data_IF_423348167508
#
_entry.id   IF_423348167508
#
_cell.length_a   1.000
_cell.length_b   1.000
_cell.length_c   1.000
_cell.angle_alpha   90.00
_cell.angle_beta   90.00
_cell.angle_gamma   90.00
#
_symmetry.space_group_name_H-M   'P 1'
#
loop_
_entity.id
_entity.type
_entity.pdbx_description
1 polymer ?
#
# COMPACT_ATOMS: atom_id res chain seq x y z
N UNK A 1 -8.88 -2.29 25.47
CA UNK A 1 -8.47 -3.58 24.41
C UNK A 1 -8.25 -3.23 23.41
N UNK A 2 -7.37 -3.98 22.36
CA UNK A 2 -7.27 -3.76 21.10
C UNK A 2 -8.67 -4.13 20.23
N UNK A 3 -9.63 -3.37 19.85
CA UNK A 3 -10.34 -3.74 19.32
C UNK A 3 -10.36 -3.11 16.85
N UNK A 4 -9.23 -2.84 17.18
CA UNK A 4 -9.18 -2.04 16.01
C UNK A 4 -7.81 -2.17 15.10
N UNK A 5 -7.76 -3.19 14.46
CA UNK A 5 -5.95 -3.35 13.56
C UNK A 5 -6.21 -2.68 12.29
N UNK A 6 -4.96 -1.76 11.92
CA UNK A 6 -5.24 -1.08 10.93
C UNK A 6 -3.35 -1.64 10.53
N UNK A 7 -4.01 -1.97 9.50
CA UNK A 7 -2.71 -2.98 8.29
C UNK A 7 -2.58 -1.60 6.98
N UNK A 8 -1.18 -1.47 7.03
CA UNK A 8 -0.37 -1.06 5.58
C UNK A 8 -0.72 -2.29 4.73
N UNK A 9 -0.54 -1.72 3.23
CA UNK A 9 -0.67 -2.75 2.04
C UNK A 9 0.87 -3.49 2.17
N UNK A 10 1.84 -2.58 1.73
CA UNK A 10 3.15 -2.36 0.60
C UNK A 10 3.85 -3.55 1.72
N UNK A 11 4.39 -4.71 1.21
CA UNK A 11 4.94 -5.27 2.53
C UNK A 11 4.95 -5.81 3.50
N UNK A 12 3.63 -5.67 4.02
CA UNK A 12 2.64 -6.22 4.30
C UNK A 12 1.64 -7.09 4.69
N UNK A 13 0.41 -6.95 3.88
CA UNK A 13 -0.42 -7.54 3.24
C UNK A 13 -0.11 -7.84 1.81
N UNK A 14 0.47 -7.39 1.26
CA UNK A 14 1.37 -7.79 -0.13
C UNK A 14 2.57 -7.62 -0.84
N UNK A 15 3.50 -8.42 -0.89
CA UNK A 15 5.00 -7.88 -1.35
C UNK A 15 4.77 -6.62 -2.54
N UNK A 16 5.42 -5.26 -2.18
CA UNK A 16 5.33 -4.30 -3.73
C UNK A 16 6.57 -4.23 -3.86
N UNK A 17 7.10 -4.54 -5.27
CA UNK A 17 8.30 -3.51 -5.98
C UNK A 17 7.80 -2.98 -6.97
N UNK A 18 8.63 -2.15 -6.99
CA UNK A 18 8.36 -1.70 -8.46
C UNK A 18 8.94 -1.44 -9.22
N UNK A 19 10.66 -1.77 -8.39
CA UNK A 19 11.56 -2.23 -9.75
C UNK A 19 11.04 -3.55 -10.95
N UNK A 20 10.11 -3.98 -10.62
CA UNK A 20 9.37 -4.82 -11.52
C UNK A 20 9.30 -4.33 -13.01
N UNK A 21 8.27 -2.75 -12.66
CA UNK A 21 7.84 -2.09 -13.34
C UNK A 21 8.97 -1.77 -14.08
N UNK A 22 9.74 -1.24 -13.61
CA UNK A 22 10.94 -0.19 -14.18
C UNK A 22 11.67 -1.65 -14.86
N UNK A 23 11.57 -2.30 -14.77
CA UNK A 23 12.43 -3.19 -15.07
C UNK A 23 11.82 -3.76 -16.73
N UNK A 24 10.67 -4.08 -16.71
CA UNK A 24 9.59 -4.18 -17.21
C UNK A 24 9.90 -2.82 -18.99
N UNK A 25 9.82 -1.67 -18.29
CA UNK A 25 10.32 -0.50 -18.82
C UNK A 25 11.63 0.00 -19.55
N UNK A 26 12.36 -0.96 -19.13
CA UNK A 26 13.70 -0.58 -19.46
C UNK A 26 13.71 -1.45 -20.84
N UNK A 27 12.55 -2.62 -21.41
CA UNK A 27 12.34 -3.31 -22.20
C UNK A 27 12.10 -2.42 -24.04
N UNK A 28 11.75 -1.58 -23.36
CA UNK A 28 10.63 -0.32 -24.06
C UNK A 28 11.83 0.95 -24.42
N UNK A 29 13.01 0.98 -23.02
CA UNK A 29 13.58 2.79 -23.01
C UNK A 29 15.17 2.30 -23.87
N UNK A 30 15.89 3.25 -23.75
CA UNK A 30 17.25 3.45 -24.02
C UNK A 30 17.94 3.22 -22.76
N UNK A 31 16.89 3.34 -21.69
CA UNK A 31 17.29 3.46 -19.97
C UNK A 31 17.28 2.48 -19.42
N UNK A 32 18.47 2.25 -18.64
CA UNK A 32 18.12 0.79 -17.54
C UNK A 32 17.08 0.83 -16.40
N UNK A 33 16.82 -0.10 -16.16
CA UNK A 33 15.39 -0.12 -14.71
C UNK A 33 15.95 1.06 -13.57
N UNK A 34 17.38 1.13 -13.02
CA UNK A 34 17.91 2.03 -12.03
C UNK A 34 16.95 3.42 -12.51
N UNK A 35 17.91 4.00 -13.83
CA UNK A 35 17.81 5.37 -14.58
C UNK A 35 16.11 5.59 -14.05
N UNK A 36 15.59 4.65 -15.18
CA UNK A 36 13.74 4.64 -14.90
C UNK A 36 13.37 5.20 -13.86
N UNK A 37 13.66 4.03 -12.65
CA UNK A 37 13.46 4.56 -11.08
C UNK A 37 13.88 5.72 -10.78
N UNK A 38 15.30 6.98 -11.44
CA UNK A 38 15.39 7.93 -10.93
C UNK A 38 14.51 8.88 -11.77
N UNK A 39 13.72 8.90 -13.22
CA UNK A 39 13.22 9.71 -13.73
C UNK A 39 12.03 9.82 -13.50
N UNK A 40 11.34 8.28 -12.91
CA UNK A 40 9.49 8.46 -12.68
C UNK A 40 9.49 8.62 -11.37
N UNK A 41 10.10 8.11 -10.32
CA UNK A 41 10.18 8.11 -8.98
C UNK A 41 10.66 9.53 -8.11
N UNK A 42 12.17 9.53 -8.33
CA UNK A 42 12.64 10.45 -7.83
C UNK A 42 12.30 11.77 -8.38
N UNK A 43 12.02 11.76 -9.97
CA UNK A 43 11.61 12.68 -10.70
C UNK A 43 10.40 12.91 -10.45
N UNK A 44 9.78 13.06 -9.89
CA UNK A 44 8.50 13.02 -9.21
C UNK A 44 7.22 12.68 -10.04
N UNK A 45 7.22 12.40 -11.26
CA UNK A 45 6.30 12.18 -12.48
C UNK A 45 4.86 10.39 -11.50
N UNK A 46 6.15 9.48 -10.62
CA UNK A 46 4.95 9.51 -9.63
C UNK A 46 3.97 9.95 -8.76
N UNK A 47 3.96 11.14 -7.95
CA UNK A 47 3.44 12.20 -7.83
C UNK A 47 2.12 12.75 -8.36
N UNK A 48 2.37 12.29 -9.84
CA UNK A 48 1.63 13.18 -10.48
C UNK A 48 0.00 12.94 -9.99
N UNK A 49 -0.31 11.49 -9.87
CA UNK A 49 -1.57 10.72 -9.48
C UNK A 49 -2.24 11.55 -8.64
N UNK A 50 -1.09 11.59 -7.44
CA UNK A 50 -1.63 12.00 -6.06
C UNK A 50 -2.03 13.83 -5.96
N UNK A 51 -1.40 14.51 -7.07
CA UNK A 51 -1.61 15.82 -6.80
C UNK A 51 -2.38 16.10 -7.78
N UNK A 52 -3.37 15.08 -8.09
CA UNK A 52 -4.88 15.44 -9.09
C UNK A 52 -4.91 15.13 -10.59
N UNK A 53 -3.57 14.56 -10.77
CA UNK A 53 -3.71 14.33 -12.38
C UNK A 53 -3.98 12.68 -12.87
N UNK A 54 -4.26 13.25 -14.42
CA UNK A 54 -4.87 12.27 -14.97
C UNK A 54 -3.57 10.77 -15.60
N UNK A 55 -4.32 9.38 -15.32
CA UNK A 55 -3.60 8.55 -15.88
C UNK A 55 -2.81 8.88 -17.26
N UNK A 56 -3.99 9.50 -17.98
CA UNK A 56 -3.38 10.37 -19.35
C UNK A 56 -2.34 10.95 -19.22
N UNK A 57 -1.67 11.90 -18.08
CA UNK A 57 -1.19 12.52 -18.15
C UNK A 57 0.12 12.23 -17.48
N UNK A 58 -0.10 10.89 -16.18
CA UNK A 58 1.13 10.32 -15.94
C UNK A 58 1.42 9.43 -17.17
N UNK A 59 0.99 8.89 -17.97
CA UNK A 59 1.58 8.23 -19.20
C UNK A 59 2.24 8.66 -19.96
N UNK A 60 1.84 9.94 -20.33
CA UNK A 60 2.46 10.75 -21.97
C UNK A 60 3.74 11.36 -21.20
N UNK A 61 3.87 11.86 -19.95
CA UNK A 61 4.93 12.42 -19.06
C UNK A 61 6.45 11.35 -18.63
N UNK A 62 5.59 10.12 -18.23
CA UNK A 62 6.71 9.04 -18.28
C UNK A 62 7.13 8.70 -19.77
N UNK A 63 6.42 8.67 -20.52
CA UNK A 63 6.42 7.72 -22.11
C UNK A 63 7.88 8.88 -22.26
N UNK A 64 8.02 10.09 -22.35
CA UNK A 64 8.55 11.41 -22.88
C UNK A 64 10.07 10.96 -21.92
N UNK A 65 9.76 11.12 -20.71
CA UNK A 65 10.60 11.19 -19.73
C UNK A 65 11.99 10.03 -19.55
N UNK A 66 11.20 8.76 -20.19
CA UNK A 66 11.87 7.48 -20.31
C UNK A 66 12.65 7.45 -21.84
N UNK A 67 12.07 8.00 -22.91
CA UNK A 67 12.42 8.16 -23.75
C UNK A 67 11.90 6.98 -25.00
N UNK A 68 10.71 6.08 -24.60
CA UNK A 68 9.97 4.97 -24.91
C UNK A 68 9.05 5.23 -26.29
N UNK A 69 9.29 4.55 -26.65
CA UNK A 69 8.28 4.50 -28.07
C UNK A 69 7.00 4.03 -27.40
N UNK A 70 6.16 5.46 -27.92
CA UNK A 70 4.66 4.98 -27.99
C UNK A 70 3.76 3.91 -28.54
N UNK A 71 4.47 3.67 -29.98
CA UNK A 71 3.49 2.91 -30.56
C UNK A 71 3.95 1.50 -30.18
N UNK A 72 5.13 1.35 -29.38
CA UNK A 72 5.52 -0.09 -28.63
C UNK A 72 5.06 -0.27 -27.46
N UNK A 73 5.01 0.63 -26.63
CA UNK A 73 4.79 0.86 -25.02
C UNK A 73 3.70 1.54 -25.07
N UNK A 74 2.54 0.64 -25.33
CA UNK A 74 0.81 1.61 -25.54
C UNK A 74 0.69 2.09 -23.97
N UNK A 75 -0.54 2.72 -23.98
CA UNK A 75 -1.16 3.32 -22.19
C UNK A 75 -1.70 1.99 -21.50
N UNK A 76 -2.20 1.07 -22.00
CA UNK A 76 -2.61 -0.29 -21.95
C UNK A 76 -1.70 -1.21 -21.40
N UNK A 77 -0.40 -1.69 -22.07
CA UNK A 77 0.85 -2.21 -21.86
C UNK A 77 1.47 -1.33 -20.66
N UNK A 78 1.43 0.04 -21.06
CA UNK A 78 2.13 0.59 -19.55
C UNK A 78 1.44 0.10 -18.25
N UNK A 79 -0.42 0.31 -18.19
CA UNK A 79 -0.39 0.07 -17.17
C UNK A 79 -0.88 -1.25 -16.78
N UNK A 80 -0.46 -2.31 -17.48
CA UNK A 80 -0.37 -3.64 -17.20
C UNK A 80 1.11 -3.61 -15.81
N UNK A 81 1.52 -3.28 -17.10
CA UNK A 81 3.30 -3.17 -16.66
C UNK A 81 3.46 -2.80 -14.99
N UNK A 82 2.12 -1.43 -15.12
CA UNK A 82 3.03 -0.41 -13.86
C UNK A 82 2.01 -1.00 -12.58
N UNK A 83 1.21 -2.00 -13.09
CA UNK A 83 0.37 -2.26 -11.68
C UNK A 83 0.63 -4.17 -11.58
N UNK A 84 1.45 -4.56 -12.41
CA UNK A 84 2.08 -5.37 -11.94
C UNK A 84 3.41 -5.53 -11.18
N UNK A 85 3.03 -5.21 -9.97
CA UNK A 85 3.99 -5.31 -8.87
C UNK A 85 3.81 -5.89 -7.55
N UNK A 86 2.96 -6.52 -7.48
CA UNK A 86 2.44 -6.92 -6.36
C UNK A 86 2.29 -8.74 -5.84
N UNK A 87 2.81 -8.77 -4.97
CA UNK A 87 2.69 -10.65 -5.30
C UNK A 87 2.19 -11.06 -3.46
N UNK A 88 1.80 -12.15 -3.76
CA UNK A 88 0.75 -12.64 -2.30
C UNK A 88 1.98 -13.06 -1.29
N UNK A 89 1.57 -12.53 0.28
CA UNK A 89 2.46 -12.53 1.42
C UNK A 89 1.69 -14.04 2.03
N UNK A 90 2.82 -15.28 1.73
CA UNK A 90 2.31 -16.67 2.10
C UNK A 90 2.21 -16.37 3.15
N UNK A 91 0.52 -17.38 4.15
CA UNK A 91 -0.32 -17.58 5.59
C UNK A 91 -0.89 -15.99 5.81
N UNK A 92 -0.39 -14.74 5.24
CA UNK A 92 -0.96 -13.70 5.27
C UNK A 92 -2.67 -14.02 5.51
N UNK A 93 -3.49 -14.90 4.63
CA UNK A 93 -4.67 -14.83 3.96
C UNK A 93 -5.05 -15.77 5.94
N UNK A 94 -4.73 -16.74 6.22
CA UNK A 94 -4.81 -17.85 7.48
C UNK A 94 -4.76 -16.85 8.06
N UNK A 95 -3.67 -15.51 8.55
CA UNK A 95 -3.97 -14.82 9.28
C UNK A 95 -4.92 -14.22 9.65
N UNK A 96 -5.30 -13.05 8.27
CA UNK A 96 -6.18 -12.30 8.75
C UNK A 96 -7.70 -13.09 9.12
N UNK A 97 -7.84 -14.43 8.64
CA UNK A 97 -8.75 -15.29 9.03
C UNK A 97 -9.04 -15.70 10.60
N UNK A 98 -8.00 -15.31 11.39
CA UNK A 98 -7.76 -16.10 12.72
C UNK A 98 -8.13 -14.21 13.64
N UNK A 99 -8.07 -13.21 12.98
CA UNK A 99 -8.54 -11.94 13.61
C UNK A 99 -9.75 -12.35 14.50
N UNK A 100 -9.88 -11.84 15.90
CA UNK A 100 -11.33 -12.21 16.34
C UNK A 100 -12.44 -11.09 15.17
N UNK A 101 -14.07 -12.18 15.35
CA UNK A 101 -14.85 -11.21 14.69
C UNK A 101 -14.87 -9.70 15.29
N UNK A 102 -14.91 -9.58 16.08
CA UNK A 102 -15.34 -8.27 16.95
C UNK A 102 -14.18 -7.46 16.74
N UNK A 103 -12.83 -7.59 16.03
CA UNK A 103 -12.19 -6.46 15.68
C UNK A 103 -12.07 -6.22 14.36
N UNK A 104 -11.87 -5.33 14.43
CA UNK A 104 -12.17 -4.46 12.82
C UNK A 104 -10.73 -4.80 12.39
N UNK A 105 -10.64 -4.41 10.87
CA UNK A 105 -9.67 -4.46 10.14
C UNK A 105 -10.02 -3.48 9.32
N UNK A 106 -8.62 -2.34 9.20
CA UNK A 106 -8.87 -1.44 8.05
C UNK A 106 -7.94 -0.86 7.44
N UNK A 107 -7.29 -0.99 6.56
CA UNK A 107 -6.59 -1.20 5.60
C UNK A 107 -6.04 0.49 5.41
N UNK A 108 -4.91 1.21 6.01
CA UNK A 108 -4.32 2.35 5.72
C UNK A 108 -3.16 2.32 4.98
N UNK A 109 -3.47 2.89 3.74
CA UNK A 109 -1.79 2.59 2.49
C UNK A 109 -1.69 4.09 1.75
N UNK A 110 -0.60 4.55 1.74
CA UNK A 110 0.24 5.39 1.01
C UNK A 110 -0.27 4.64 -0.24
N UNK A 111 -0.99 4.87 -0.97
CA UNK A 111 -1.12 4.83 -3.11
C UNK A 111 -1.78 6.04 -3.73
N UNK A 112 -1.68 5.12 -4.72
CA UNK A 112 -2.51 6.30 -6.16
C UNK A 112 -3.56 5.50 -6.25
N UNK A 113 -4.35 5.67 -7.51
CA UNK A 113 -5.65 5.83 -8.05
C UNK A 113 -5.26 4.69 -9.20
N UNK A 114 -4.25 5.29 -9.38
CA UNK A 114 -3.85 3.84 -10.60
C UNK A 114 -3.60 2.34 -10.17
N UNK A 115 -2.80 2.36 -9.22
CA UNK A 115 -2.98 0.86 -8.54
C UNK A 115 -3.61 0.54 -8.13
N UNK A 116 -4.68 1.36 -7.51
CA UNK A 116 -6.11 1.06 -6.78
C UNK A 116 -6.75 0.37 -7.47
N UNK A 117 -7.50 1.06 -8.89
CA UNK A 117 -8.02 0.80 -10.14
C UNK A 117 -7.63 -0.53 -10.89
N UNK A 118 -6.49 0.09 -10.88
CA UNK A 118 -5.53 -0.89 -12.20
C UNK A 118 -5.65 -2.71 -11.83
N UNK A 119 -5.09 -2.66 -10.20
CA UNK A 119 -4.51 -3.90 -10.19
C UNK A 119 -5.11 -4.14 -8.08
N UNK A 120 -4.78 -3.25 -7.10
CA UNK A 120 -4.99 -3.65 -5.79
C UNK A 120 -6.48 -4.04 -5.07
N UNK A 121 -7.32 -3.02 -5.67
CA UNK A 121 -8.93 -3.69 -5.40
C UNK A 121 -9.44 -5.07 -6.18
N UNK A 122 -8.92 -5.38 -6.66
CA UNK A 122 -8.93 -6.73 -7.51
C UNK A 122 -8.39 -7.81 -7.08
N UNK A 123 -7.39 -8.00 -5.77
CA UNK A 123 -6.40 -8.93 -5.42
C UNK A 123 -7.46 -9.30 -4.62
N UNK A 124 -7.25 -10.94 -4.09
CA UNK A 124 -7.97 -11.91 -3.41
C UNK A 124 -8.20 -10.96 -2.45
N UNK A 125 -6.95 -10.77 -1.44
CA UNK A 125 -7.05 -10.49 0.00
C UNK A 125 -7.69 -9.17 0.26
N UNK A 126 -8.01 -8.55 -0.38
CA UNK A 126 -8.29 -7.35 -0.20
C UNK A 126 -9.56 -6.94 -1.04
N UNK A 127 -10.34 -7.72 -2.15
CA UNK A 127 -11.51 -8.41 -2.38
C UNK A 127 -11.91 -9.44 -0.66
N UNK A 128 -11.17 -9.82 -0.32
CA UNK A 128 -11.67 -10.95 0.62
C UNK A 128 -12.45 -10.30 2.15
N UNK A 129 -10.89 -9.33 2.68
CA UNK A 129 -10.74 -8.55 3.77
C UNK A 129 -10.87 -7.55 4.28
N UNK A 130 -10.68 -6.42 2.77
CA UNK A 130 -10.70 -5.41 2.72
C UNK A 130 -12.22 -4.61 1.60
N UNK A 131 -12.65 -4.93 1.59
CA UNK A 131 -13.96 -4.99 0.04
C UNK A 131 -14.51 -3.76 0.14
N UNK A 132 -15.11 -2.94 1.36
CA UNK A 132 -15.85 -2.23 1.76
C UNK A 132 -15.22 -1.30 1.72
N UNK A 133 -15.31 0.46 1.11
CA UNK A 133 -14.86 1.27 1.60
C UNK A 133 -14.77 1.82 3.31
N UNK A 134 -15.85 1.10 4.25
CA UNK A 134 -15.65 1.55 4.89
C UNK A 134 -14.56 0.99 5.50
N UNK A 135 -13.78 -0.17 5.44
CA UNK A 135 -12.24 -0.64 5.68
C UNK A 135 -11.04 -0.16 4.78
N UNK A 136 -11.07 0.85 4.42
CA UNK A 136 -9.90 1.53 3.70
C UNK A 136 -9.88 2.79 3.88
N UNK A 137 -8.50 3.11 4.45
CA UNK A 137 -8.23 4.48 4.03
C UNK A 137 -6.84 4.42 3.05
N UNK A 138 -7.27 5.70 2.06
CA UNK A 138 -6.06 5.42 1.17
C UNK A 138 -5.64 6.68 0.76
N UNK A 139 -4.37 7.16 0.60
CA UNK A 139 -3.94 8.80 0.91
C UNK A 139 -4.36 9.25 -0.10
N UNK A 140 -4.41 8.65 -1.85
CA UNK A 140 -5.08 9.58 -3.17
C UNK A 140 -6.64 10.25 -2.47
N UNK A 141 -7.57 9.29 -1.67
CA UNK A 141 -8.82 9.73 -1.45
C UNK A 141 -8.87 10.74 -0.10
N UNK A 142 -7.80 10.35 0.64
CA UNK A 142 -8.11 11.73 1.74
C UNK A 142 -6.70 12.60 1.37
N UNK A 143 -6.48 12.74 0.24
CA UNK A 143 -5.21 13.96 -0.09
C UNK A 143 -4.29 13.90 0.61
N UNK A 144 -3.49 13.16 1.78
CA UNK A 144 -2.46 13.03 2.52
C UNK A 144 -2.05 11.91 2.47
N UNK A 145 -0.81 11.51 2.99
CA UNK A 145 -0.15 10.29 3.15
C UNK A 145 0.82 10.47 4.31
N UNK A 146 0.62 9.03 4.48
CA UNK A 146 1.45 8.89 5.79
C UNK A 146 2.31 9.33 6.18
N UNK A 147 3.14 9.82 7.13
CA UNK A 147 2.63 10.06 8.55
C UNK A 147 2.10 11.60 8.56
N UNK A 148 1.07 11.90 7.95
CA UNK A 148 0.24 12.91 8.28
C UNK A 148 -1.09 12.62 8.98
N UNK A 149 -0.85 13.85 10.05
CA UNK A 149 -1.75 13.33 10.92
C UNK A 149 -3.55 12.85 10.68
N UNK A 150 -3.88 14.07 9.33
CA UNK A 150 -4.84 13.08 8.83
C UNK A 150 -5.34 11.90 8.48
N UNK A 151 -4.56 11.16 8.11
CA UNK A 151 -4.30 9.78 7.52
C UNK A 151 -4.68 8.88 8.93
N UNK A 152 -4.27 9.24 10.55
CA UNK A 152 -4.97 8.69 11.66
C UNK A 152 -5.84 9.06 11.64
N UNK A 153 -6.54 10.05 11.53
CA UNK A 153 -7.62 10.79 12.18
C UNK A 153 -8.88 9.85 11.36
N UNK A 154 -8.83 9.98 10.24
CA UNK A 154 -9.34 9.34 8.85
C UNK A 154 -9.63 7.59 9.79
N UNK A 155 -8.42 7.18 9.96
CA UNK A 155 -8.19 5.54 10.50
C UNK A 155 -9.30 5.45 11.42
N UNK A 156 -9.09 5.95 12.31
CA UNK A 156 -9.82 6.18 13.58
C UNK A 156 -10.83 5.97 13.31
N UNK A 157 -11.70 7.43 12.83
CA UNK A 157 -12.89 7.32 12.23
C UNK A 157 -13.63 6.14 11.70
N UNK A 158 -13.30 5.19 10.50
CA UNK A 158 -13.49 4.33 9.86
C UNK A 158 -13.45 3.21 10.43
N UNK A 159 -12.27 3.18 11.96
CA UNK A 159 -12.00 1.93 13.03
C UNK A 159 -13.12 2.17 13.64
N UNK A 160 -13.42 3.26 14.31
CA UNK A 160 -14.85 3.53 15.05
C UNK A 160 -14.36 2.91 16.52
N UNK A 161 -13.24 3.46 16.73
CA UNK A 161 -12.36 2.83 17.92
C UNK A 161 -11.71 4.28 18.48
N UNK A 162 -11.18 3.79 20.18
CA UNK A 162 -10.32 4.74 21.34
C UNK A 162 -9.36 4.83 20.44
N UNK A 163 -8.27 6.00 20.71
CA UNK A 163 -6.78 6.07 20.32
C UNK A 163 -6.00 4.72 20.69
N UNK A 164 -6.37 4.27 22.18
CA UNK A 164 -5.67 3.21 22.92
C UNK A 164 -6.37 1.75 22.33
N UNK A 165 -7.08 1.46 21.83
CA UNK A 165 -8.12 0.49 21.07
C UNK A 165 -7.50 0.06 19.76
N UNK A 166 -6.63 0.96 19.01
CA UNK A 166 -6.02 0.66 17.55
C UNK A 166 -4.63 0.24 17.40
N UNK A 167 -4.07 -0.91 16.96
CA UNK A 167 -2.99 -1.49 16.73
C UNK A 167 -2.68 -0.99 15.25
N UNK A 168 -1.60 -0.59 14.98
CA UNK A 168 -1.23 -0.40 13.35
C UNK A 168 -0.01 -1.01 12.97
N UNK A 169 0.09 -1.84 11.86
CA UNK A 169 1.13 -2.53 11.21
C UNK A 169 1.91 -2.27 9.84
N UNK A 170 2.85 -1.70 9.99
CA UNK A 170 3.57 -1.16 8.81
C UNK A 170 4.84 -1.75 8.87
N UNK A 171 5.07 -1.57 7.65
CA UNK A 171 6.74 -2.12 7.41
C UNK A 171 7.69 -0.62 7.63
N UNK A 172 7.43 0.66 7.37
CA UNK A 172 8.03 1.30 7.78
C UNK A 172 8.55 2.22 9.19
N UNK A 173 9.27 1.82 10.06
CA UNK A 173 9.42 2.36 11.74
C UNK A 173 9.05 3.55 11.53
N UNK A 174 9.13 4.70 10.96
CA UNK A 174 8.23 6.52 11.39
C UNK A 174 7.02 6.35 10.85
N UNK A 175 6.15 5.69 10.38
CA UNK A 175 5.04 5.43 9.90
C UNK A 175 4.02 4.69 11.42
N UNK A 176 4.73 3.63 12.05
CA UNK A 176 4.86 3.18 13.41
C UNK A 176 4.74 4.44 14.43
N UNK A 177 5.99 5.01 14.48
CA UNK A 177 6.41 6.12 15.50
C UNK A 177 5.57 7.00 15.41
N UNK A 178 4.91 7.56 14.41
CA UNK A 178 4.08 8.78 14.40
C UNK A 178 2.69 8.21 14.52
N UNK A 179 2.18 6.49 14.38
CA UNK A 179 1.36 6.73 14.86
C UNK A 179 1.02 6.27 16.30
N UNK A 180 2.07 5.87 17.38
CA UNK A 180 2.19 5.69 18.42
C UNK A 180 1.99 7.02 18.91
N UNK A 181 2.92 8.04 18.69
CA UNK A 181 2.59 9.79 19.26
C UNK A 181 1.08 10.02 18.90
N UNK A 182 0.85 9.62 18.14
CA UNK A 182 -0.70 10.23 17.60
C UNK A 182 -1.76 9.61 18.72
N UNK A 183 -1.34 8.34 19.19
CA UNK A 183 -1.67 7.80 20.52
C UNK A 183 -2.70 6.22 20.74
N UNK A 184 -2.02 5.79 19.38
CA UNK A 184 -1.99 4.21 19.51
C UNK A 184 -1.04 3.22 19.45
N UNK A 185 -1.42 1.85 18.94
CA UNK A 185 -0.42 1.21 19.54
C UNK A 185 0.61 0.68 18.18
N UNK A 186 1.43 0.11 18.16
CA UNK A 186 2.46 0.30 16.55
C UNK A 186 3.17 -1.25 17.13
N UNK A 187 3.24 -2.29 15.58
CA UNK A 187 4.40 -3.36 15.17
C UNK A 187 4.64 -2.55 14.00
N UNK A 188 6.07 -2.77 13.90
CA UNK A 188 6.78 -3.08 13.12
C UNK A 188 6.59 -4.10 12.26
N UNK A 189 6.46 -4.42 10.81
CA UNK A 189 6.65 -5.81 10.19
C UNK A 189 6.58 -5.53 8.92
N UNK A 190 7.78 -6.38 8.35
CA UNK A 190 8.35 -6.36 6.98
C UNK A 190 8.60 -7.46 6.53
N UNK A 191 7.34 -8.28 5.51
CA UNK A 191 7.33 -9.15 4.77
C UNK A 191 8.24 -9.99 4.54
N UNK A 192 9.14 -9.34 3.67
CA UNK A 192 10.05 -9.17 3.02
C UNK A 192 11.31 -9.83 4.06
N UNK A 193 11.34 -9.64 5.37
CA UNK A 193 12.45 -9.80 6.61
C UNK A 193 11.84 -10.74 7.78
N UNK A 194 10.75 -10.31 8.10
CA UNK A 194 9.63 -11.06 9.51
C UNK A 194 9.02 -12.06 8.81
N UNK A 195 9.06 -13.29 9.42
CA UNK A 195 8.12 -14.49 9.34
C UNK A 195 6.30 -14.20 9.69
N UNK A 196 5.81 -14.44 8.84
CA UNK A 196 4.27 -14.58 9.23
C UNK A 196 4.20 -15.01 10.75
N UNK A 197 5.00 -15.99 11.16
CA UNK A 197 4.95 -16.42 12.59
C UNK A 197 5.12 -15.50 13.72
N UNK A 198 6.12 -14.63 13.00
CA UNK A 198 6.43 -13.19 14.04
C UNK A 198 5.33 -12.11 14.26
N UNK A 199 4.64 -11.81 13.19
CA UNK A 199 3.12 -11.15 13.33
C UNK A 199 2.10 -11.97 13.95
N UNK A 200 2.11 -12.45 13.50
CA UNK A 200 1.02 -13.87 14.63
C UNK A 200 1.39 -13.93 15.94
N UNK A 201 2.45 -13.71 16.40
CA UNK A 201 3.18 -13.84 17.98
C UNK A 201 2.96 -13.00 18.75
N UNK A 202 3.20 -11.41 17.98
CA UNK A 202 2.90 -10.10 18.23
C UNK A 202 1.29 -9.83 18.60
N UNK A 203 0.68 -10.18 17.49
CA UNK A 203 -0.86 -10.04 17.73
C UNK A 203 -1.54 -10.70 18.89
N UNK A 204 -1.13 -11.99 19.28
CA UNK A 204 -1.41 -12.67 20.63
C UNK A 204 -1.06 -11.76 21.43
N UNK A 205 -0.49 -11.31 21.65
CA UNK A 205 -0.07 -10.69 23.24
C UNK A 205 -0.84 -9.03 23.30
N UNK A 206 -1.75 -9.01 22.11
CA UNK A 206 -3.05 -7.91 22.57
C UNK A 206 -4.29 -8.58 22.68
N UNK A 207 -4.44 -9.80 22.20
CA UNK A 207 -5.91 -10.87 22.42
C UNK A 207 -6.56 -10.52 21.36
N UNK A 208 -6.30 -10.53 19.73
CA UNK A 208 -6.92 -10.03 18.47
C UNK A 208 -7.18 -11.35 17.98
N UNK A 209 -6.77 -12.26 18.35
CA UNK A 209 -6.58 -13.73 17.56
C UNK A 209 -7.84 -14.66 18.09
N UNK A 210 -8.26 -15.66 17.42
CA UNK A 210 -9.29 -16.72 17.99
C UNK A 210 -8.01 -17.46 18.46
#
# INVERSE_FOLDING_TARGET
MINCLFFDFGNVIYFADQMIAYKKFSEYSPFSAEKIYELIYLGGIEKIPDEGGTFSNFYLESIKKIKADKKKLTSDIFLEIWCNIFSPVNGMDELLQKIKPDVRKILVSNTNFIHWQGTMSKLPLIKKHFSEKENQVLSFQVGKRKPDNLMWIEAYKKGKCNLDEALFIDDVPLFVDSFQIFGGKGIVFNAKTDSIYFLEKKLKTYDVLI
#
